data_IF_561558433456
#
_entry.id   IF_561558433456
#
_cell.length_a   1.000
_cell.length_b   1.000
_cell.length_c   1.000
_cell.angle_alpha   90.00
_cell.angle_beta   90.00
_cell.angle_gamma   90.00
#
_symmetry.space_group_name_H-M   'P 1'
#
loop_
_entity.id
_entity.type
_entity.pdbx_description
1 polymer ?
#
# COMPACT_ATOMS: atom_id res chain seq x y z
N UNK A 1 -21.51 -1.42 -3.86
CA UNK A 1 -21.07 -2.68 -3.51
C UNK A 1 -20.14 -2.93 -2.27
N UNK A 2 -20.58 -3.90 -1.33
CA UNK A 2 -19.76 -4.03 -0.48
C UNK A 2 -18.24 -4.40 -0.55
N UNK A 3 -17.51 -3.92 -0.38
CA UNK A 3 -16.13 -4.14 -0.45
C UNK A 3 -15.57 -5.59 0.41
N UNK A 4 -15.20 -6.51 -0.82
CA UNK A 4 -14.70 -7.25 -0.02
C UNK A 4 -13.14 -7.76 0.65
N UNK A 5 -13.62 -7.73 1.91
CA UNK A 5 -12.82 -7.15 2.61
C UNK A 5 -11.63 -8.90 3.38
N UNK A 6 -10.21 -8.60 3.00
CA UNK A 6 -9.63 -10.47 3.05
C UNK A 6 -10.01 -10.21 4.89
N UNK A 7 -10.17 -11.18 5.63
CA UNK A 7 -10.10 -11.36 6.77
C UNK A 7 -8.83 -10.99 7.25
N UNK A 8 -8.76 -9.80 8.47
CA UNK A 8 -6.99 -9.25 9.10
C UNK A 8 -6.41 -11.30 9.82
N UNK A 9 -6.60 -11.69 10.26
CA UNK A 9 -6.35 -13.03 10.49
C UNK A 9 -5.32 -13.56 8.98
N UNK A 10 -5.70 -13.88 8.10
CA UNK A 10 -5.30 -13.60 6.90
C UNK A 10 -4.18 -12.69 5.97
N UNK A 11 -4.36 -11.46 6.38
CA UNK A 11 -4.07 -10.23 5.93
C UNK A 11 -3.67 -9.70 7.19
N UNK A 12 -2.32 -9.57 8.09
CA UNK A 12 -2.14 -8.56 9.24
C UNK A 12 -1.93 -7.07 8.84
N UNK A 13 -1.68 -6.90 7.25
CA UNK A 13 -1.59 -5.37 7.20
C UNK A 13 -3.13 -4.84 6.17
N UNK A 14 -4.27 -5.53 6.22
CA UNK A 14 -5.34 -5.07 6.01
C UNK A 14 -6.12 -3.09 6.05
N UNK A 15 -5.76 -3.24 7.13
CA UNK A 15 -5.79 -1.73 7.90
C UNK A 15 -5.16 -0.98 7.13
N UNK A 16 -3.35 -1.53 6.89
CA UNK A 16 -2.80 -0.35 6.37
C UNK A 16 -3.11 0.30 5.20
N UNK A 17 -3.61 -0.41 4.36
CA UNK A 17 -3.98 -0.02 2.64
C UNK A 17 -5.53 -0.27 2.23
N UNK A 18 -6.62 -0.72 3.64
CA UNK A 18 -7.53 -1.06 3.41
C UNK A 18 -8.93 -0.08 3.95
N UNK A 19 -8.00 0.91 5.09
CA UNK A 19 -8.85 1.33 6.53
C UNK A 19 -10.15 2.34 6.19
N UNK A 20 -10.33 2.77 5.23
CA UNK A 20 -11.54 3.48 4.35
C UNK A 20 -12.61 2.57 4.10
N UNK A 21 -12.54 1.05 3.04
CA UNK A 21 -13.44 0.35 3.54
C UNK A 21 -13.29 -0.37 4.60
N UNK A 22 -12.58 -0.62 5.12
CA UNK A 22 -13.16 -1.27 6.58
C UNK A 22 -13.92 -0.13 7.48
N UNK A 23 -14.28 1.13 7.36
CA UNK A 23 -14.80 1.72 7.85
C UNK A 23 -16.13 2.10 7.88
N UNK A 24 -16.24 1.92 6.10
CA UNK A 24 -17.40 1.85 5.29
C UNK A 24 -18.26 0.61 5.54
N UNK A 25 -17.42 -0.61 6.07
CA UNK A 25 -18.39 -1.54 6.21
C UNK A 25 -18.63 -1.96 7.98
N UNK A 26 -18.08 -1.28 8.65
CA UNK A 26 -17.88 -1.26 10.46
C UNK A 26 -18.08 -0.01 10.69
N UNK A 27 -19.23 0.48 10.62
CA UNK A 27 -19.09 2.03 10.71
C UNK A 27 -19.24 2.24 12.32
N UNK A 28 -18.33 3.45 12.54
CA UNK A 28 -18.84 3.74 14.19
C UNK A 28 -19.74 3.66 15.09
N UNK A 29 -20.05 3.78 16.04
CA UNK A 29 -21.18 4.01 16.87
C UNK A 29 -20.73 5.41 17.77
N UNK A 30 -22.04 5.93 18.02
CA UNK A 30 -21.70 7.17 18.84
C UNK A 30 -21.05 7.31 20.10
N UNK A 31 -20.03 8.51 19.46
CA UNK A 31 -18.69 8.77 20.88
C UNK A 31 -17.26 8.38 19.72
N UNK A 32 -17.87 7.00 19.18
CA UNK A 32 -16.03 6.24 18.18
C UNK A 32 -15.67 7.51 17.81
N UNK A 33 -14.22 7.27 17.46
CA UNK A 33 -13.52 7.89 16.50
C UNK A 33 -12.85 6.47 15.58
N UNK A 34 -12.40 7.27 14.59
CA UNK A 34 -11.49 6.66 13.37
C UNK A 34 -9.76 6.49 14.42
N UNK A 35 -9.42 5.55 13.92
CA UNK A 35 -8.02 5.47 14.44
C UNK A 35 -7.33 6.68 13.70
N UNK A 36 -6.55 7.50 14.37
CA UNK A 36 -5.66 8.76 13.41
C UNK A 36 -4.78 8.30 13.21
N UNK A 37 -4.13 7.07 13.28
CA UNK A 37 -2.85 6.19 13.01
C UNK A 37 -2.99 6.34 11.25
N UNK A 38 -4.46 5.02 11.33
CA UNK A 38 -4.17 4.38 9.73
C UNK A 38 -5.01 5.44 8.68
N UNK A 39 -5.74 6.24 9.53
CA UNK A 39 -5.70 7.02 8.12
C UNK A 39 -4.82 8.36 8.00
N UNK A 40 -3.70 8.53 8.29
CA UNK A 40 -2.66 9.08 8.15
C UNK A 40 -1.74 8.33 6.58
N UNK A 41 -1.68 6.93 7.06
CA UNK A 41 -1.07 6.45 6.21
C UNK A 41 -1.47 6.81 4.77
N UNK A 42 -0.18 6.66 3.85
CA UNK A 42 -0.48 7.30 2.57
C UNK A 42 -1.07 6.11 1.75
N UNK A 43 -0.87 4.44 1.72
CA UNK A 43 -1.48 3.74 1.44
C UNK A 43 -3.18 3.60 1.55
N UNK A 44 -3.85 4.78 2.47
CA UNK A 44 -4.60 4.71 2.92
C UNK A 44 -5.50 5.83 2.55
N UNK A 45 -5.25 6.69 1.34
CA UNK A 45 -5.09 8.08 0.79
C UNK A 45 -5.94 7.66 -0.53
N UNK A 46 -6.93 8.48 -1.05
CA UNK A 46 -7.66 8.45 -1.65
C UNK A 46 -6.53 8.53 -3.63
N UNK A 47 -6.85 7.12 -4.10
CA UNK A 47 -5.95 7.23 -5.84
C UNK A 47 -5.45 8.76 -6.29
N UNK A 48 -4.52 9.43 -6.65
CA UNK A 48 -3.88 10.15 -7.46
C UNK A 48 -4.92 9.61 -8.89
N UNK A 49 -4.61 10.62 -9.33
CA UNK A 49 -4.92 10.95 -11.19
C UNK A 49 -3.66 9.73 -11.39
N UNK A 50 -4.30 8.91 -12.47
CA UNK A 50 -2.52 8.19 -13.09
C UNK A 50 -1.44 9.06 -13.20
N UNK A 51 -1.93 9.90 -14.39
CA UNK A 51 -0.98 11.07 -14.89
C UNK A 51 -0.47 12.22 -13.69
N UNK A 52 -0.64 12.17 -12.19
CA UNK A 52 -0.32 13.33 -11.83
C UNK A 52 1.18 13.09 -11.14
N UNK A 53 2.04 13.90 -11.52
CA UNK A 53 3.34 13.75 -11.33
C UNK A 53 4.09 14.44 -9.99
N UNK A 54 3.16 15.17 -9.25
CA UNK A 54 3.28 15.94 -7.96
C UNK A 54 4.02 15.02 -7.02
N UNK A 55 4.63 14.93 -6.39
CA UNK A 55 5.03 14.31 -5.30
C UNK A 55 4.59 13.54 -4.45
N UNK A 56 3.70 14.19 -3.57
CA UNK A 56 2.29 13.40 -3.23
C UNK A 56 1.44 12.18 -3.98
N UNK A 57 1.55 12.28 -5.31
CA UNK A 57 0.64 11.85 -5.57
C UNK A 57 1.88 10.22 -6.13
N UNK A 58 3.04 10.42 -6.16
CA UNK A 58 3.76 9.85 -6.47
C UNK A 58 4.36 8.49 -5.49
N UNK A 59 4.18 9.57 -4.37
CA UNK A 59 4.31 8.49 -2.82
C UNK A 59 3.43 7.72 -2.57
N UNK A 60 1.64 8.68 -2.75
CA UNK A 60 0.74 7.62 -2.49
C UNK A 60 0.97 6.10 -3.58
N UNK A 61 0.57 6.13 -4.83
CA UNK A 61 1.27 5.16 -5.56
C UNK A 61 2.06 4.22 -4.70
N UNK A 62 3.43 4.46 -4.74
CA UNK A 62 3.98 3.80 -4.04
C UNK A 62 3.77 3.06 -2.69
N UNK A 63 3.70 4.42 -2.13
CA UNK A 63 3.05 3.63 -0.50
C UNK A 63 2.05 2.45 -0.96
N UNK A 64 1.05 2.42 -1.84
CA UNK A 64 -0.03 1.48 -2.11
C UNK A 64 0.53 -0.05 -2.51
N UNK A 65 1.32 0.16 -3.50
CA UNK A 65 2.19 -1.04 -3.76
C UNK A 65 3.25 -1.69 -3.00
N UNK A 66 3.50 -0.71 -1.92
CA UNK A 66 4.27 -1.10 -0.82
C UNK A 66 3.59 -0.64 0.58
N UNK A 67 2.67 -1.09 1.17
CA UNK A 67 1.64 -1.28 2.23
C UNK A 67 2.38 -1.65 3.55
N UNK A 68 3.63 -2.10 3.49
CA UNK A 68 3.82 -3.00 5.17
C UNK A 68 4.69 -2.04 5.21
N UNK A 69 5.46 -0.85 4.59
CA UNK A 69 6.01 0.24 4.79
C UNK A 69 5.51 1.46 5.75
N UNK A 70 4.36 1.45 5.91
CA UNK A 70 3.32 1.82 6.80
C UNK A 70 3.89 3.40 6.30
N UNK A 71 4.13 3.93 5.12
CA UNK A 71 4.07 5.74 5.13
C UNK A 71 3.72 6.61 5.69
N UNK A 72 3.70 7.36 5.74
CA UNK A 72 2.97 8.77 6.11
C UNK A 72 3.70 9.72 4.99
N UNK A 73 2.90 11.10 5.64
CA UNK A 73 2.59 12.08 4.80
C UNK A 73 4.34 12.60 5.00
N UNK A 74 5.14 12.52 6.12
CA UNK A 74 6.36 12.73 6.30
C UNK A 74 7.55 12.33 5.31
N UNK A 75 7.12 10.93 5.56
CA UNK A 75 7.69 10.18 4.06
C UNK A 75 7.90 10.30 2.61
N UNK A 76 7.21 11.67 2.31
CA UNK A 76 6.98 11.77 0.77
C UNK A 76 8.47 12.14 0.18
N UNK A 77 9.04 12.84 1.17
CA UNK A 77 10.35 13.23 0.29
C UNK A 77 11.58 12.36 0.69
N UNK A 78 11.33 11.32 0.88
CA UNK A 78 12.54 10.19 1.53
C UNK A 78 11.56 9.31 -0.03
N UNK A 79 10.54 8.90 0.00
CA UNK A 79 10.16 8.34 -0.59
C UNK A 79 10.57 8.71 -2.50
N UNK A 80 10.14 10.09 -2.83
CA UNK A 80 10.24 10.48 -4.12
C UNK A 80 11.67 10.33 -4.20
N UNK A 81 13.00 10.71 -3.45
CA UNK A 81 14.56 10.59 -3.45
C UNK A 81 14.61 8.96 -3.68
N UNK A 82 14.09 8.32 -3.02
CA UNK A 82 14.11 6.84 -3.99
C UNK A 82 13.91 6.36 -4.82
N UNK A 83 12.47 6.93 -5.26
CA UNK A 83 11.94 7.17 -6.86
C UNK A 83 12.99 7.70 -7.85
N UNK A 84 13.44 8.65 -7.57
CA UNK A 84 14.25 9.78 -8.65
C UNK A 84 15.92 9.04 -8.78
N UNK A 85 16.43 8.07 -7.69
CA UNK A 85 17.65 7.45 -7.53
C UNK A 85 17.14 6.11 -8.31
N UNK A 86 16.31 5.80 -8.39
CA UNK A 86 16.15 4.60 -9.17
C UNK A 86 16.25 3.45 -8.18
N UNK A 87 16.17 3.09 -7.33
CA UNK A 87 16.75 2.26 -5.92
C UNK A 87 15.15 1.35 -6.04
N UNK A 88 14.24 1.97 -6.49
CA UNK A 88 12.87 1.27 -6.28
C UNK A 88 12.54 0.65 -7.30
N UNK A 89 13.65 0.73 -9.01
CA UNK A 89 12.87 -0.19 -9.75
C UNK A 89 14.58 -1.34 -10.12
N UNK A 90 15.32 -1.24 -9.27
CA UNK A 90 16.37 -2.48 -9.19
C UNK A 90 15.38 -3.38 -8.41
N UNK A 91 14.81 -3.06 -7.04
CA UNK A 91 13.71 -3.99 -6.14
C UNK A 91 13.02 -4.58 -6.75
N UNK A 92 12.72 -4.32 -7.95
CA UNK A 92 11.02 -4.28 -8.39
C UNK A 92 11.19 -5.57 -9.73
N UNK A 93 12.50 -5.06 -10.34
CA UNK A 93 13.19 -6.02 -11.34
C UNK A 93 13.81 -7.50 -10.17
N UNK A 94 14.53 -7.57 -9.02
CA UNK A 94 15.02 -8.39 -8.49
C UNK A 94 14.07 -9.33 -8.15
N UNK A 95 12.55 -8.75 -7.91
CA UNK A 95 11.39 -9.34 -7.70
C UNK A 95 10.68 -10.15 -8.38
N UNK A 96 10.66 -9.44 -9.66
CA UNK A 96 10.25 -10.61 -10.81
C UNK A 96 11.28 -11.32 -11.23
N UNK A 97 12.05 -11.48 -11.45
CA UNK A 97 13.45 -12.16 -11.50
C UNK A 97 13.79 -13.36 -10.76
N UNK A 98 12.99 -13.31 -9.37
CA UNK A 98 12.95 -14.31 -8.47
C UNK A 98 11.72 -15.06 -8.10
N UNK A 99 10.94 -14.50 -9.19
CA UNK A 99 9.77 -15.41 -8.79
C UNK A 99 9.87 -16.39 -10.54
N UNK A 100 10.56 -16.70 -11.53
CA UNK A 100 11.11 -16.80 -12.52
C UNK A 100 11.66 -18.74 -12.33
N UNK A 101 12.63 -18.09 -11.26
CA UNK A 101 13.61 -19.68 -11.27
C UNK A 101 12.58 -20.60 -10.39
N UNK A 102 11.24 -20.14 -9.56
CA UNK A 102 11.17 -21.66 -8.39
C UNK A 102 9.99 -22.55 -9.50
N UNK A 103 9.69 -22.39 -10.74
CA UNK A 103 9.09 -23.79 -11.80
C UNK A 103 10.06 -24.56 -12.78
N UNK A 104 10.73 -25.70 -12.06
CA UNK A 104 11.10 -26.80 -12.41
C UNK A 104 11.66 -27.41 -11.30
N UNK A 105 10.31 -28.43 -10.79
CA UNK A 105 10.48 -29.32 -10.55
C UNK A 105 9.19 -29.99 -10.62
N UNK A 106 8.47 -31.71 -10.94
CA UNK A 106 9.04 -32.76 -10.94
C UNK A 106 8.23 -33.05 -12.75
N UNK A 107 8.72 -33.85 -13.78
CA UNK A 107 8.07 -35.03 -14.22
C UNK A 107 9.08 -36.02 -14.28
N UNK A 108 9.48 -37.48 -13.92
CA UNK A 108 9.91 -38.44 -14.47
C UNK A 108 9.34 -39.40 -13.16
#
# INVERSE_FOLDING_TARGET
>A
MTPNLPPLDKDPYALAYRYNEYMEQYPLHFLQHRNPYYKKLLANLPDPRPDAMADRSRAIRYAKDHYEGLYELKDIRRIVGWLDDGVVSESRRARENGRVEGEKEEDD
#
